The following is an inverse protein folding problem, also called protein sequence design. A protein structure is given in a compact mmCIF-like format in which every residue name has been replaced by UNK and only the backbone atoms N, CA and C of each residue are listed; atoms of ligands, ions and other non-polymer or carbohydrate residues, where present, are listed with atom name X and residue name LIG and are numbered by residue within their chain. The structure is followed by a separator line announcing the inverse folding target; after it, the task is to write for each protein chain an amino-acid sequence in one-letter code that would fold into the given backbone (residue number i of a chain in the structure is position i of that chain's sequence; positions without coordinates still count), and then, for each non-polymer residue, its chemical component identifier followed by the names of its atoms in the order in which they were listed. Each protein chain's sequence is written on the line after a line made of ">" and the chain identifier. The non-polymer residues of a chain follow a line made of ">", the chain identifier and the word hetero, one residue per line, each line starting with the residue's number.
data_IF_012149649833
#
_entry.id   IF_012149649833
#
_cell.length_a   1.000
_cell.length_b   1.000
_cell.length_c   1.000
_cell.angle_alpha   90.00
_cell.angle_beta   90.00
_cell.angle_gamma   90.00
#
_symmetry.space_group_name_H-M   'P 1'
#
loop_
_entity.id
_entity.type
_entity.pdbx_description
1 polymer ?
#
# COMPACT_ATOMS: atom_id res chain seq x y z
N UNK A 1 35.47 20.43 25.74
CA UNK A 1 34.68 19.73 26.97
C UNK A 1 33.79 18.78 26.97
N UNK A 2 33.85 17.39 26.20
CA UNK A 2 33.10 16.04 26.44
C UNK A 2 33.23 15.22 26.91
N UNK A 3 32.78 14.68 28.10
CA UNK A 3 33.38 14.00 29.53
C UNK A 3 31.98 12.70 28.67
N UNK A 4 33.35 11.46 29.13
CA UNK A 4 32.97 10.43 29.40
C UNK A 4 31.69 9.69 29.67
N UNK A 5 32.00 8.25 29.10
CA UNK A 5 31.50 7.06 29.62
C UNK A 5 30.00 6.44 29.86
N UNK A 6 29.21 5.64 29.07
CA UNK A 6 28.62 4.09 29.86
C UNK A 6 28.51 3.27 29.08
N UNK A 7 29.24 2.51 29.99
CA UNK A 7 29.12 0.62 29.13
C UNK A 7 27.82 0.56 29.72
N UNK A 8 27.70 -0.94 29.72
CA UNK A 8 26.49 -2.04 30.08
C UNK A 8 24.97 -1.50 30.30
N UNK A 9 23.68 -2.89 30.24
CA UNK A 9 24.07 -4.41 29.96
C UNK A 9 22.71 -4.61 29.57
N UNK A 10 23.17 -6.30 28.93
CA UNK A 10 21.92 -6.90 28.43
C UNK A 10 21.55 -7.76 29.88
N UNK A 11 19.90 -7.86 29.46
CA UNK A 11 19.48 -9.24 29.89
C UNK A 11 18.66 -8.81 31.54
N UNK A 12 17.28 -9.23 31.25
CA UNK A 12 16.85 -9.95 32.14
C UNK A 12 15.34 -10.43 31.50
N UNK A 13 15.17 -11.55 31.33
CA UNK A 13 15.21 -12.73 32.14
C UNK A 13 13.65 -12.90 32.70
N UNK A 14 12.57 -13.58 31.38
CA UNK A 14 11.56 -14.07 32.21
C UNK A 14 11.30 -15.51 32.97
N UNK A 15 10.53 -15.52 34.18
CA UNK A 15 10.22 -16.23 35.32
C UNK A 15 9.68 -17.22 34.50
N UNK A 16 10.56 -18.54 34.49
CA UNK A 16 9.57 -20.06 34.32
C UNK A 16 9.65 -20.32 36.18
N UNK A 17 8.23 -20.41 36.12
CA UNK A 17 7.84 -21.17 37.96
C UNK A 17 8.08 -22.49 37.92
N UNK A 18 8.84 -22.83 38.98
CA UNK A 18 9.11 -23.79 39.98
C UNK A 18 7.37 -24.74 39.77
N UNK A 19 8.16 -25.90 39.07
CA UNK A 19 6.56 -26.92 39.23
C UNK A 19 7.35 -28.29 39.47
N UNK A 20 7.10 -28.91 40.62
CA UNK A 20 8.04 -30.13 41.03
C UNK A 20 8.39 -31.37 39.96
N UNK A 21 9.66 -31.67 40.52
CA UNK A 21 9.82 -32.98 40.29
C UNK A 21 8.98 -34.03 40.78
N UNK A 22 7.94 -34.80 39.57
CA UNK A 22 8.05 -36.17 39.61
C UNK A 22 8.22 -36.87 38.16
N UNK A 23 9.39 -37.86 38.32
CA UNK A 23 9.02 -39.24 37.34
C UNK A 23 8.41 -40.30 37.73
N UNK A 24 7.53 -40.91 36.73
CA UNK A 24 7.64 -42.36 36.83
C UNK A 24 7.82 -43.01 35.51
N UNK A 25 8.86 -44.08 35.66
CA UNK A 25 9.06 -44.46 34.13
C UNK A 25 8.32 -45.81 34.09
N UNK A 26 7.95 -46.18 32.74
CA UNK A 26 7.11 -46.81 32.18
C UNK A 26 5.68 -46.50 31.41
N UNK A 27 5.21 -47.18 30.75
CA UNK A 27 5.49 -48.21 29.24
C UNK A 27 4.50 -47.35 27.98
N UNK A 28 5.58 -48.18 26.88
CA UNK A 28 5.09 -47.96 25.48
C UNK A 28 3.45 -48.19 25.08
N UNK A 29 3.47 -46.64 23.77
CA UNK A 29 2.31 -47.65 22.99
C UNK A 29 1.68 -46.16 21.98
N UNK A 30 1.90 -46.54 20.75
CA UNK A 30 1.57 -45.73 19.68
C UNK A 30 1.40 -44.70 19.75
N UNK A 31 2.22 -43.94 19.10
CA UNK A 31 2.24 -42.36 18.48
C UNK A 31 1.65 -42.57 17.33
N UNK A 32 -0.12 -42.12 17.48
CA UNK A 32 -0.65 -41.69 16.22
C UNK A 32 -0.26 -40.64 16.25
N UNK A 33 0.43 -40.63 14.99
CA UNK A 33 0.93 -38.77 14.68
C UNK A 33 -0.85 -38.02 14.36
N UNK A 34 -0.97 -37.24 15.40
CA UNK A 34 -2.07 -36.44 15.18
C UNK A 34 -1.53 -34.98 14.39
N UNK A 35 -2.02 -34.73 13.33
CA UNK A 35 -1.51 -33.80 12.30
C UNK A 35 -1.59 -32.18 12.67
N UNK A 36 -1.32 -31.54 13.59
CA UNK A 36 -1.55 -30.36 14.20
C UNK A 36 -2.02 -29.82 12.61
N UNK A 37 -3.44 -29.16 12.58
CA UNK A 37 -3.96 -28.63 11.37
C UNK A 37 -3.05 -27.31 11.55
N UNK A 38 -2.22 -27.79 10.40
CA UNK A 38 -2.00 -25.77 10.36
C UNK A 38 -2.81 -25.13 9.56
N UNK A 39 -2.97 -23.83 10.50
CA UNK A 39 -3.63 -22.75 10.09
C UNK A 39 -3.67 -22.60 8.91
N UNK A 40 -4.28 -22.70 7.81
CA UNK A 40 -4.63 -22.68 6.31
C UNK A 40 -4.99 -21.10 6.24
N UNK A 41 -4.81 -20.19 6.33
CA UNK A 41 -5.27 -18.87 6.12
C UNK A 41 -3.85 -17.92 6.03
N UNK A 42 -2.72 -18.54 4.83
CA UNK A 42 -1.80 -16.68 4.38
C UNK A 42 -2.79 -16.36 3.94
N UNK A 43 -3.87 -15.07 4.16
CA UNK A 43 -4.20 -13.98 3.37
C UNK A 43 -3.37 -13.65 2.67
N UNK A 44 -3.34 -13.99 1.10
CA UNK A 44 -2.52 -13.48 0.31
C UNK A 44 -2.51 -12.05 0.57
N UNK A 45 -1.67 -10.39 0.89
CA UNK A 45 -2.39 -9.70 1.42
C UNK A 45 -1.92 -9.40 -0.83
N UNK A 46 -3.05 -8.76 -0.92
CA UNK A 46 -3.42 -8.00 -2.07
C UNK A 46 -2.87 -6.51 -2.25
N UNK A 47 -1.80 -6.60 -2.47
CA UNK A 47 -0.75 -5.15 -2.20
C UNK A 47 -1.30 -4.41 -3.67
N UNK A 48 -1.85 -3.26 -2.97
CA UNK A 48 -2.31 -1.78 -4.25
C UNK A 48 -1.31 -1.24 -4.34
N UNK A 49 -1.25 -0.46 -5.63
CA UNK A 49 -0.15 0.63 -6.17
C UNK A 49 -1.05 1.78 -6.24
N UNK A 50 -0.82 2.94 -5.62
CA UNK A 50 -1.07 3.80 -6.29
C UNK A 50 -0.34 4.44 -7.65
N UNK A 51 -0.88 4.76 -8.79
CA UNK A 51 -0.53 5.06 -10.19
C UNK A 51 -0.74 6.68 -10.05
N UNK A 52 -0.15 7.57 -10.39
CA UNK A 52 -0.50 8.85 -11.07
C UNK A 52 -0.53 8.69 -12.80
N UNK A 53 -1.52 9.18 -13.43
CA UNK A 53 -2.03 8.65 -14.82
C UNK A 53 -2.01 10.89 -15.18
N UNK A 54 -0.91 11.02 -15.93
CA UNK A 54 -1.17 12.57 -16.46
C UNK A 54 -1.24 12.19 -18.13
N UNK A 55 -2.50 12.36 -18.50
CA UNK A 55 -2.82 12.14 -20.38
C UNK A 55 -2.98 13.50 -20.70
N UNK A 56 -2.33 13.63 -21.75
CA UNK A 56 -2.99 14.61 -22.77
C UNK A 56 -4.06 14.43 -23.93
N UNK A 57 -4.96 14.67 -24.18
CA UNK A 57 -6.19 14.61 -25.53
C UNK A 57 -6.42 15.52 -26.06
N UNK A 58 -7.02 15.17 -27.23
CA UNK A 58 -8.12 15.80 -28.12
C UNK A 58 -9.24 15.86 -27.69
N UNK A 59 -9.54 17.55 -28.19
CA UNK A 59 -10.96 17.42 -27.64
C UNK A 59 -12.22 16.52 -28.61
N UNK A 60 -11.37 16.50 -29.87
CA UNK A 60 -12.57 15.85 -31.05
C UNK A 60 -11.83 13.94 -30.99
N UNK A 61 -11.51 13.73 -30.05
CA UNK A 61 -11.52 11.92 -29.89
C UNK A 61 -10.48 11.81 -28.97
N UNK A 62 -11.30 10.35 -28.12
CA UNK A 62 -10.93 9.51 -27.13
C UNK A 62 -8.82 9.09 -27.23
N UNK A 63 -8.47 9.42 -28.02
CA UNK A 63 -6.81 8.92 -27.95
C UNK A 63 -6.34 9.70 -27.30
N UNK A 64 -5.36 9.28 -26.46
CA UNK A 64 -4.44 10.00 -25.69
C UNK A 64 -3.57 10.37 -26.57
N UNK A 65 -2.79 11.57 -26.77
CA UNK A 65 -1.64 12.35 -27.42
C UNK A 65 -0.04 11.50 -26.85
N UNK A 66 0.02 12.00 -25.34
CA UNK A 66 1.21 12.15 -24.94
C UNK A 66 0.54 11.68 -22.92
N UNK A 67 1.96 11.65 -22.71
CA UNK A 67 2.15 11.71 -21.10
C UNK A 67 2.21 10.72 -20.49
N UNK A 68 2.93 10.72 -18.73
CA UNK A 68 3.12 9.75 -18.32
C UNK A 68 2.15 9.34 -17.49
N UNK A 69 2.65 7.80 -16.85
CA UNK A 69 1.68 6.99 -15.99
C UNK A 69 2.98 6.13 -15.43
N UNK A 70 2.87 6.59 -13.72
CA UNK A 70 3.57 6.09 -13.13
C UNK A 70 3.53 5.68 -11.49
N UNK A 71 3.89 4.39 -10.72
CA UNK A 71 4.04 4.24 -9.64
C UNK A 71 4.41 5.47 -8.71
N UNK A 72 3.62 5.62 -7.54
CA UNK A 72 3.82 6.84 -6.79
C UNK A 72 4.20 5.85 -5.44
N UNK A 73 3.32 4.85 -4.86
CA UNK A 73 3.43 4.25 -3.72
C UNK A 73 2.43 3.27 -3.77
N UNK A 74 3.10 1.43 -3.35
CA UNK A 74 2.14 0.84 -2.97
C UNK A 74 1.70 0.98 -1.05
N UNK A 75 0.67 0.64 -1.34
CA UNK A 75 0.05 0.12 -0.20
C UNK A 75 -0.59 -1.65 0.51
N UNK A 76 -0.90 -1.84 1.48
CA UNK A 76 -0.58 -3.12 2.08
C UNK A 76 -2.46 -3.30 1.97
N UNK A 77 -3.43 -2.70 1.86
CA UNK A 77 -4.68 -2.66 1.75
C UNK A 77 -5.32 -1.34 0.45
N UNK A 78 -6.56 -1.86 0.33
CA UNK A 78 -7.15 -1.39 -0.83
C UNK A 78 -7.30 0.45 0.08
N UNK A 79 -7.70 0.59 1.03
CA UNK A 79 -8.65 1.43 1.61
C UNK A 79 -7.44 2.28 1.74
N UNK A 80 -6.43 1.72 2.46
CA UNK A 80 -5.36 2.70 2.69
C UNK A 80 -4.59 3.42 0.92
N UNK A 81 -4.77 2.39 0.05
CA UNK A 81 -4.27 3.36 -1.07
C UNK A 81 -5.66 4.75 -1.50
N UNK A 82 -6.72 4.03 -1.32
CA UNK A 82 -7.91 5.09 -1.66
C UNK A 82 -7.84 6.47 -0.88
N UNK A 83 -7.29 6.53 0.30
CA UNK A 83 -7.34 7.51 1.32
C UNK A 83 -6.04 8.35 0.93
N UNK A 84 -5.07 7.75 0.34
CA UNK A 84 -3.79 8.22 -0.34
C UNK A 84 -4.11 8.60 -1.49
N UNK A 85 -5.33 8.81 -2.54
CA UNK A 85 -5.49 8.77 -3.84
C UNK A 85 -6.47 10.17 -3.51
N UNK A 86 -7.32 10.18 -2.28
CA UNK A 86 -8.70 11.28 -2.16
C UNK A 86 -6.73 12.39 -1.27
N UNK A 87 -6.19 12.38 -0.87
CA UNK A 87 -5.14 12.83 -0.38
C UNK A 87 -4.35 13.64 -1.38
N UNK A 88 -3.90 12.95 -2.53
CA UNK A 88 -3.33 12.88 -3.75
C UNK A 88 -4.53 14.00 -4.75
N UNK A 89 -5.35 13.90 -4.81
CA UNK A 89 -6.36 14.91 -5.35
C UNK A 89 -6.37 16.02 -4.88
N UNK A 90 -6.79 16.03 -3.51
CA UNK A 90 -6.67 17.13 -2.78
C UNK A 90 -5.96 17.93 -3.38
N UNK A 91 -4.34 17.47 -2.61
CA UNK A 91 -3.04 18.31 -3.04
C UNK A 91 -3.02 18.65 -4.50
N UNK A 92 -3.19 18.08 -5.47
CA UNK A 92 -3.02 18.52 -7.11
C UNK A 92 -3.81 19.77 -7.41
N UNK A 93 -5.31 19.53 -6.82
CA UNK A 93 -6.41 20.49 -6.66
C UNK A 93 -5.89 21.74 -6.18
N UNK A 94 -5.44 21.94 -5.13
CA UNK A 94 -5.20 23.03 -4.72
C UNK A 94 -4.01 23.69 -5.88
N UNK A 95 -3.45 23.45 -6.63
CA UNK A 95 -2.59 24.52 -7.51
C UNK A 95 -2.97 24.26 -9.00
N UNK A 96 -4.12 23.69 -9.17
CA UNK A 96 -4.60 23.67 -10.97
C UNK A 96 -5.99 23.54 -10.70
N UNK A 97 -6.77 23.94 -9.76
CA UNK A 97 -8.41 24.06 -9.84
C UNK A 97 -8.95 25.46 -10.49
N UNK A 98 -9.10 25.76 -11.43
CA UNK A 98 -9.69 27.05 -11.87
C UNK A 98 -10.62 26.85 -12.89
N UNK A 99 -11.07 27.98 -13.76
CA UNK A 99 -12.43 27.89 -14.49
C UNK A 99 -12.29 27.27 -15.43
N UNK A 100 -11.34 26.89 -15.98
CA UNK A 100 -10.97 26.02 -17.22
C UNK A 100 -11.03 24.36 -16.73
N UNK A 101 -11.00 24.21 -15.27
CA UNK A 101 -10.84 22.96 -14.80
C UNK A 101 -12.43 22.16 -14.65
N UNK A 102 -11.95 20.82 -14.99
CA UNK A 102 -13.18 20.39 -14.68
C UNK A 102 -12.67 18.82 -12.97
N UNK A 103 -13.51 18.84 -12.17
CA UNK A 103 -13.07 17.74 -11.66
C UNK A 103 -13.82 16.16 -11.81
N UNK A 104 -12.89 15.95 -12.02
CA UNK A 104 -13.48 13.77 -12.41
C UNK A 104 -13.55 12.98 -10.97
N UNK A 105 -13.88 11.90 -10.64
CA UNK A 105 -13.99 10.71 -9.86
C UNK A 105 -12.72 10.65 -9.09
N UNK A 106 -11.57 10.49 -10.01
CA UNK A 106 -10.39 9.59 -9.80
C UNK A 106 -9.44 11.07 -10.08
N UNK A 107 -9.86 12.00 -10.32
CA UNK A 107 -8.78 13.24 -10.67
C UNK A 107 -9.36 14.21 -10.92
N UNK A 108 -8.59 15.30 -11.72
CA UNK A 108 -9.03 17.09 -12.20
C UNK A 108 -8.85 16.78 -14.25
N UNK A 109 -9.71 17.38 -14.95
CA UNK A 109 -9.34 17.36 -16.14
C UNK A 109 -9.05 19.25 -16.45
N UNK A 110 -8.10 19.86 -17.00
CA UNK A 110 -8.04 20.96 -17.13
C UNK A 110 -7.81 21.15 -19.19
N UNK A 111 -8.68 22.12 -18.89
CA UNK A 111 -8.37 22.80 -21.18
C UNK A 111 -7.60 23.38 -21.33
N UNK A 112 -7.07 23.72 -22.11
CA UNK A 112 -6.74 24.96 -22.69
C UNK A 112 -7.18 25.93 -23.11
N UNK A 113 -6.49 26.55 -24.25
CA UNK A 113 -7.18 28.00 -23.65
C UNK A 113 -8.55 28.21 -24.92
N UNK A 114 -7.89 27.27 -26.35
CA UNK A 114 -8.81 27.00 -27.35
C UNK A 114 -9.88 26.02 -27.09
N UNK A 115 -9.82 25.14 -25.92
CA UNK A 115 -10.82 23.99 -25.79
C UNK A 115 -10.26 22.64 -26.85
N UNK A 116 -9.18 23.30 -27.65
CA UNK A 116 -9.18 21.93 -28.54
C UNK A 116 -7.98 20.54 -27.54
N UNK A 117 -7.87 21.04 -26.70
CA UNK A 117 -7.11 19.76 -26.12
C UNK A 117 -7.22 19.55 -24.46
N UNK A 118 -7.17 18.90 -23.32
CA UNK A 118 -7.35 18.42 -22.41
C UNK A 118 -6.39 17.66 -21.62
N UNK A 119 -5.69 18.31 -20.34
CA UNK A 119 -4.87 17.51 -19.79
C UNK A 119 -6.03 16.78 -18.58
N UNK A 120 -5.72 15.37 -18.48
CA UNK A 120 -6.05 14.99 -17.02
C UNK A 120 -5.17 14.74 -16.05
N UNK A 121 -5.31 14.80 -14.59
CA UNK A 121 -4.29 14.32 -13.28
C UNK A 121 -5.20 13.45 -13.21
N UNK A 122 -5.03 12.07 -13.18
CA UNK A 122 -5.87 11.19 -12.74
C UNK A 122 -5.06 10.25 -11.39
N UNK A 123 -5.52 9.93 -10.55
CA UNK A 123 -4.27 8.70 -9.46
C UNK A 123 -5.82 7.60 -9.31
N UNK A 124 -5.41 6.36 -9.57
CA UNK A 124 -5.76 5.04 -9.38
C UNK A 124 -5.26 4.52 -8.80
N UNK A 125 -5.77 3.28 -8.14
CA UNK A 125 -5.71 2.50 -7.22
C UNK A 125 -5.92 1.11 -7.95
N UNK A 126 -4.77 0.54 -8.25
CA UNK A 126 -4.94 -0.94 -8.60
C UNK A 126 -4.19 -2.01 -8.30
N UNK A 127 -4.25 -3.40 -8.27
CA UNK A 127 -3.49 -4.01 -7.40
C UNK A 127 -2.51 -4.60 -8.61
N UNK A 128 -1.25 -4.82 -7.38
CA UNK A 128 0.40 -5.01 -8.08
C UNK A 128 0.13 -6.51 -8.82
N UNK A 129 0.67 -6.03 -10.22
CA UNK A 129 0.90 -7.43 -10.88
C UNK A 129 -0.07 -7.47 -12.01
N UNK A 130 -1.69 -6.60 -11.93
CA UNK A 130 -2.31 -6.24 -12.98
C UNK A 130 -1.94 -4.99 -14.38
N UNK A 131 -0.78 -5.94 -14.61
CA UNK A 131 -0.07 -4.80 -16.09
C UNK A 131 -1.13 -4.17 -16.74
N UNK A 132 -0.65 -3.18 -17.41
CA UNK A 132 -2.09 -2.06 -18.36
C UNK A 132 -1.77 -3.01 -19.47
N UNK A 133 -3.04 -3.55 -19.81
CA UNK A 133 -3.73 -3.50 -20.82
C UNK A 133 -3.81 -2.56 -21.81
#
# INVERSE_FOLDING_TARGET
>A
MLKCIGRTALAAAVALTLGRLVSPTAAAEDQIYTAVPVPAEVIASEVTVLWRDIGIYRASGPLRMAGPMYQVRSYQTKAECEAAQRAAMANDALSRVGSTTEQLSDGIKTWDSDHQHYTTFRYLCRLAGTGLR
#
